data_IF_306252303885
#
_entry.id   IF_306252303885
#
_cell.length_a   1.000
_cell.length_b   1.000
_cell.length_c   1.000
_cell.angle_alpha   90.00
_cell.angle_beta   90.00
_cell.angle_gamma   90.00
#
_symmetry.space_group_name_H-M   'P 1'
#
loop_
_entity.id
_entity.type
_entity.pdbx_description
1 polymer ?
#
# COMPACT_ATOMS: atom_id res chain seq x y z
N UNK A 1 -13.37 6.76 -4.85
CA UNK A 1 -13.47 5.59 -3.50
C UNK A 1 -12.50 6.15 -2.66
N UNK A 2 -12.45 5.70 -1.65
CA UNK A 2 -11.98 6.65 -0.13
C UNK A 2 -10.60 5.29 -0.22
N UNK A 3 -9.59 5.77 0.13
CA UNK A 3 -8.45 4.88 0.50
C UNK A 3 -9.22 4.92 2.50
N UNK A 4 -8.72 3.45 2.75
CA UNK A 4 -9.23 3.28 3.86
C UNK A 4 -7.66 3.02 4.77
N UNK A 5 -6.96 4.08 6.15
CA UNK A 5 -6.32 3.35 6.89
C UNK A 5 -6.41 2.15 7.74
N UNK A 6 -5.67 1.43 8.04
CA UNK A 6 -5.74 0.56 9.14
C UNK A 6 -4.32 0.48 9.98
N UNK A 7 -4.46 -0.45 11.03
CA UNK A 7 -4.26 -0.14 12.25
C UNK A 7 -3.57 -1.59 12.93
N UNK A 8 -4.11 -2.85 12.75
CA UNK A 8 -3.93 -4.08 13.35
C UNK A 8 -3.60 -5.32 12.08
N UNK A 9 -3.19 -5.97 12.86
CA UNK A 9 -2.68 -7.56 11.91
C UNK A 9 -3.67 -7.97 10.97
N UNK A 10 -4.70 -8.00 12.30
CA UNK A 10 -6.20 -8.53 11.53
C UNK A 10 -7.17 -7.96 10.84
N UNK A 11 -6.74 -6.58 10.98
CA UNK A 11 -7.38 -6.02 9.47
C UNK A 11 -6.78 -6.35 8.65
N UNK A 12 -5.43 -6.23 8.05
CA UNK A 12 -4.49 -6.63 7.15
C UNK A 12 -4.65 -7.78 6.81
N UNK A 13 -5.40 -9.09 7.59
CA UNK A 13 -5.57 -10.97 7.54
C UNK A 13 -6.67 -10.98 6.78
N UNK A 14 -7.67 -10.02 7.14
CA UNK A 14 -9.14 -10.01 7.01
C UNK A 14 -9.20 -9.86 5.62
N UNK A 15 -8.47 -7.80 5.54
CA UNK A 15 -8.17 -7.86 3.97
C UNK A 15 -8.19 -9.00 2.82
N UNK A 16 -7.21 -9.05 2.69
CA UNK A 16 -6.19 -10.26 1.98
C UNK A 16 -7.57 -11.43 1.67
N UNK A 17 -8.89 -11.68 2.27
CA UNK A 17 -8.77 -12.66 2.83
C UNK A 17 -10.41 -12.41 1.69
N UNK A 18 -10.80 -11.33 1.97
CA UNK A 18 -12.16 -10.55 1.57
C UNK A 18 -12.11 -9.74 -0.09
N UNK A 19 -10.88 -9.55 -0.61
CA UNK A 19 -10.08 -8.99 -1.38
C UNK A 19 -9.50 -9.37 -2.54
N UNK A 20 -10.23 -10.11 -3.50
CA UNK A 20 -9.27 -10.73 -4.99
C UNK A 20 -8.33 -9.97 -5.20
N UNK A 21 -7.75 -8.65 -5.58
CA UNK A 21 -7.48 -7.09 -5.85
C UNK A 21 -7.48 -6.20 -5.16
N UNK A 22 -5.95 -5.73 -4.24
CA UNK A 22 -6.39 -4.73 -3.90
C UNK A 22 -5.06 -3.82 -3.74
N UNK A 23 -4.85 -2.71 -3.36
CA UNK A 23 -3.58 -1.76 -3.71
C UNK A 23 -3.47 -1.58 -2.22
N UNK A 24 -1.96 -1.73 -1.51
CA UNK A 24 -1.43 -1.83 0.06
C UNK A 24 -0.48 -0.44 0.06
N UNK A 25 -0.43 0.39 0.86
CA UNK A 25 0.04 1.59 0.95
C UNK A 25 1.19 1.96 2.28
N UNK A 26 2.30 1.80 2.52
CA UNK A 26 2.86 1.52 3.80
C UNK A 26 3.51 3.32 3.85
N UNK A 27 3.04 4.46 4.24
CA UNK A 27 3.28 5.49 4.51
C UNK A 27 4.17 5.99 6.20
N UNK A 28 5.27 6.46 5.66
CA UNK A 28 6.10 7.07 6.61
C UNK A 28 6.08 8.65 7.10
N UNK A 29 5.07 8.73 8.12
CA UNK A 29 4.31 10.32 7.85
C UNK A 29 5.54 11.39 8.39
N UNK A 30 7.24 11.00 8.58
CA UNK A 30 7.88 11.53 8.94
C UNK A 30 9.20 11.53 8.28
N UNK A 31 8.85 11.32 6.97
CA UNK A 31 9.70 11.19 5.50
C UNK A 31 9.52 11.95 4.31
N UNK A 32 10.08 12.76 3.89
CA UNK A 32 9.86 13.60 2.79
C UNK A 32 9.54 12.94 1.83
N UNK A 33 10.34 12.11 1.50
CA UNK A 33 10.27 10.85 0.06
C UNK A 33 8.88 10.36 0.45
N UNK A 34 8.52 10.07 1.52
CA UNK A 34 7.17 9.68 2.15
C UNK A 34 5.91 10.25 1.68
N UNK A 35 6.07 11.50 2.28
CA UNK A 35 5.03 12.66 1.83
C UNK A 35 4.82 12.71 -0.09
N UNK A 36 5.87 13.08 -0.85
CA UNK A 36 5.79 13.12 -2.07
C UNK A 36 5.04 11.75 -2.90
N UNK A 37 5.40 10.86 -2.43
CA UNK A 37 5.35 9.53 -2.81
C UNK A 37 3.58 9.09 -2.60
N UNK A 38 3.09 9.62 -1.24
CA UNK A 38 1.77 9.39 -0.56
C UNK A 38 1.04 10.87 -1.27
N UNK A 39 1.57 11.63 -1.85
CA UNK A 39 0.86 12.60 -3.00
C UNK A 39 0.52 11.85 -3.90
N UNK A 40 1.72 11.78 -4.68
CA UNK A 40 1.21 10.55 -5.67
C UNK A 40 0.17 9.19 -5.66
N UNK A 41 -0.13 8.48 -4.56
CA UNK A 41 -0.99 7.55 -4.12
C UNK A 41 -2.11 8.11 -3.90
N UNK A 42 -2.61 9.60 -3.28
CA UNK A 42 -3.58 10.31 -2.88
C UNK A 42 -4.24 10.90 -4.10
N UNK A 43 -3.50 11.11 -5.52
CA UNK A 43 -3.89 11.41 -6.96
C UNK A 43 -4.22 10.33 -7.50
N UNK A 44 -3.39 9.40 -7.55
CA UNK A 44 -4.13 7.81 -8.07
C UNK A 44 -5.37 7.37 -7.45
N UNK A 45 -5.84 7.37 -6.28
CA UNK A 45 -6.64 6.71 -5.87
C UNK A 45 -8.15 7.99 -5.99
N UNK A 46 -7.88 9.49 -5.99
CA UNK A 46 -9.13 10.39 -6.72
C UNK A 46 -9.51 9.82 -8.02
N UNK A 47 -8.09 9.53 -8.91
CA UNK A 47 -8.82 8.94 -10.18
C UNK A 47 -8.86 7.85 -11.06
N UNK A 48 -9.20 7.09 -9.76
CA UNK A 48 -9.79 5.28 -10.25
C UNK A 48 -10.47 5.12 -8.96
N UNK A 49 -11.57 4.22 -9.35
CA UNK A 49 -12.37 3.44 -8.81
C UNK A 49 -12.17 2.00 -8.63
N UNK A 50 -11.53 1.44 -9.38
CA UNK A 50 -11.84 -0.12 -9.71
C UNK A 50 -11.23 -0.73 -8.43
N UNK A 51 -9.65 -0.17 -7.89
CA UNK A 51 -9.05 -1.13 -6.66
C UNK A 51 -8.94 -0.69 -5.80
N UNK A 52 -9.66 -1.14 -4.82
CA UNK A 52 -9.60 -1.03 -3.21
C UNK A 52 -8.03 -0.46 -2.87
N UNK A 53 -8.18 0.60 -2.38
CA UNK A 53 -6.83 0.95 -1.72
C UNK A 53 -6.92 1.48 -0.53
N UNK A 54 -5.94 0.65 0.45
CA UNK A 54 -6.10 0.30 2.17
C UNK A 54 -3.83 1.20 2.23
N UNK A 55 -4.06 1.96 3.53
CA UNK A 55 -2.43 2.28 3.99
C UNK A 55 -2.23 1.74 5.07
N UNK A 56 -1.76 1.74 5.47
CA UNK A 56 -0.83 2.30 6.88
C UNK A 56 0.20 3.41 7.59
N UNK A 57 0.16 4.31 8.44
CA UNK A 57 1.54 4.73 9.03
C UNK A 57 1.74 3.82 9.70
N UNK A 58 3.55 3.83 9.25
CA UNK A 58 4.43 3.03 9.62
C UNK A 58 4.76 3.12 11.30
N UNK A 59 4.68 4.23 11.18
CA UNK A 59 4.91 5.29 12.81
C UNK A 59 4.20 4.86 13.59
N UNK A 60 2.48 4.38 13.69
CA UNK A 60 1.72 3.94 14.44
C UNK A 60 1.37 2.64 14.39
N UNK A 61 1.88 1.83 13.17
CA UNK A 61 1.14 0.69 12.78
C UNK A 61 2.69 -0.30 12.78
N UNK A 62 3.86 -0.40 13.38
CA UNK A 62 5.05 -1.07 13.17
C UNK A 62 4.91 -2.67 13.09
N UNK A 63 3.99 -3.31 14.31
CA UNK A 63 3.75 -4.59 14.13
C UNK A 63 3.15 -4.96 13.01
N UNK A 64 2.22 -4.13 12.36
CA UNK A 64 1.62 -5.02 10.72
C UNK A 64 2.24 -4.67 9.96
N UNK A 65 3.44 -3.22 9.59
CA UNK A 65 4.10 -2.98 8.51
C UNK A 65 5.27 -4.12 8.24
N UNK A 66 5.23 -4.70 10.05
CA UNK A 66 6.44 -5.87 9.50
C UNK A 66 5.67 -7.15 9.42
N UNK A 67 4.84 -7.54 10.09
CA UNK A 67 3.72 -8.43 9.59
C UNK A 67 3.51 -8.40 8.17
N UNK A 68 3.40 -7.66 7.40
CA UNK A 68 3.26 -7.22 6.34
C UNK A 68 4.44 -7.81 5.59
N UNK A 69 5.65 -7.70 5.54
CA UNK A 69 6.53 -8.16 4.87
C UNK A 69 7.34 -9.04 5.40
N UNK A 70 7.05 -9.73 6.30
CA UNK A 70 6.62 -10.90 6.94
C UNK A 70 6.32 -12.17 5.87
N UNK A 71 4.56 -11.76 6.09
CA UNK A 71 4.10 -12.82 4.83
C UNK A 71 3.90 -12.73 3.58
N UNK A 72 4.63 -11.74 3.11
CA UNK A 72 4.75 -11.66 1.61
C UNK A 72 6.48 -11.69 1.40
N UNK A 73 6.82 -12.00 2.19
CA UNK A 73 8.65 -11.83 1.76
C UNK A 73 9.19 -10.75 1.07
N UNK A 74 8.21 -9.84 0.67
CA UNK A 74 8.54 -8.31 0.69
C UNK A 74 9.57 -7.77 1.39
N UNK A 75 11.02 -7.68 1.21
CA UNK A 75 11.34 -6.70 1.90
C UNK A 75 10.96 -5.38 2.31
N UNK A 76 10.68 -5.05 3.74
CA UNK A 76 9.72 -3.69 4.39
C UNK A 76 10.84 -2.42 3.70
N UNK A 77 9.96 -1.65 2.87
CA UNK A 77 10.54 0.06 2.62
C UNK A 77 9.42 0.97 3.38
N UNK A 78 9.69 2.03 3.15
CA UNK A 78 8.74 3.00 3.23
C UNK A 78 9.50 4.28 2.91
N UNK A 79 8.57 4.87 1.25
CA UNK A 79 7.27 4.84 1.09
C UNK A 79 7.14 3.46 0.46
N UNK A 80 5.97 2.35 0.68
CA UNK A 80 6.18 1.13 -0.14
C UNK A 80 4.48 1.29 -0.81
N UNK A 81 4.50 0.79 -2.07
CA UNK A 81 3.46 0.12 -2.49
C UNK A 81 3.59 -1.15 -3.07
N UNK A 82 1.90 -2.06 -2.88
CA UNK A 82 2.39 -3.47 -2.38
C UNK A 82 0.98 -3.68 -3.29
N UNK A 83 0.44 -4.40 -4.88
CA UNK A 83 -0.49 -4.67 -5.73
C UNK A 83 -1.03 -5.97 -4.73
N UNK A 84 -1.57 -6.61 -4.10
CA UNK A 84 -1.98 -7.98 -3.95
C UNK A 84 -2.89 -8.37 -5.17
N UNK A 85 -2.58 -9.67 -5.73
CA UNK A 85 -4.29 -10.54 -6.21
C UNK A 85 -4.22 -11.56 -5.42
N UNK A 86 -4.79 -12.30 -5.35
CA UNK A 86 -5.38 -13.62 -4.91
C UNK A 86 -4.55 -13.74 -3.63
N UNK A 87 -4.43 -13.03 -2.61
CA UNK A 87 -3.37 -13.35 -1.50
C UNK A 87 -1.88 -12.94 -2.12
N UNK A 88 -1.65 -12.65 -2.62
CA UNK A 88 -0.12 -12.44 -2.74
C UNK A 88 0.37 -11.18 -3.77
N UNK A 89 1.19 -11.07 -3.51
CA UNK A 89 1.70 -9.53 -4.30
C UNK A 89 2.61 -10.20 -5.30
N UNK A 90 1.64 -8.74 -6.68
CA UNK A 90 2.05 -9.32 -7.52
C UNK A 90 2.78 -8.20 -8.51
N UNK A 91 2.80 -7.02 -7.75
CA UNK A 91 3.94 -6.12 -8.11
C UNK A 91 4.38 -4.91 -7.13
N UNK A 92 5.16 -4.45 -6.69
CA UNK A 92 5.84 -3.21 -5.88
C UNK A 92 6.24 -2.32 -6.13
N UNK A 93 6.30 -1.08 -5.70
CA UNK A 93 7.43 -0.16 -5.62
C UNK A 93 7.58 0.51 -4.77
N UNK A 94 8.86 1.20 -4.74
CA UNK A 94 9.01 1.70 -3.31
C UNK A 94 10.04 3.75 -3.47
N UNK A 95 9.93 4.05 -2.77
CA UNK A 95 10.34 5.61 -2.59
C UNK A 95 10.09 6.42 -4.16
N UNK A 96 10.90 7.10 -4.77
CA UNK A 96 10.86 8.05 -5.91
C UNK A 96 10.45 6.83 -7.39
N UNK A 97 9.96 5.36 -7.10
CA UNK A 97 9.22 4.50 -7.88
C UNK A 97 7.84 4.58 -8.02
N UNK A 98 7.39 5.16 -6.69
CA UNK A 98 6.16 5.45 -6.53
C UNK A 98 5.48 6.97 -7.10
N UNK A 99 4.85 6.59 -8.18
CA UNK A 99 4.54 7.89 -9.58
C UNK A 99 3.02 7.28 -9.98
N UNK A 100 2.52 8.48 -10.26
CA UNK A 100 1.01 8.60 -10.52
C UNK A 100 1.07 7.70 -11.90
N UNK A 101 2.22 7.69 -12.66
CA UNK A 101 2.32 6.85 -13.83
C UNK A 101 2.41 5.26 -13.60
N UNK A 102 3.26 5.29 -12.90
CA UNK A 102 3.67 3.76 -12.56
C UNK A 102 2.33 3.00 -11.61
N UNK A 103 1.65 3.64 -10.86
CA UNK A 103 0.34 3.09 -10.16
C UNK A 103 -0.62 3.16 -11.21
N UNK A 104 -1.10 3.57 -12.50
CA UNK A 104 -1.73 3.91 -13.39
C UNK A 104 -1.41 2.97 -14.07
N UNK A 105 -0.12 2.25 -14.68
CA UNK A 105 0.18 1.60 -15.11
C UNK A 105 -0.02 -0.41 -14.74
N UNK A 106 0.30 -0.34 -13.47
CA UNK A 106 0.46 -1.66 -12.71
C UNK A 106 -0.71 -1.95 -11.98
N UNK A 107 -1.77 -0.72 -11.45
CA UNK A 107 -2.73 -1.43 -10.71
C UNK A 107 -3.83 -1.26 -11.63
N UNK A 108 -4.76 -2.47 -11.55
CA UNK A 108 -5.69 -2.54 -12.87
C UNK A 108 -6.37 -3.47 -12.76
#
# INVERSE_FOLDING_TARGET
MSKTVIHTVEEFDQLVQENETFLFFKNSTTCPISHAAYEEFENFVADQDQVPCFYLNVQEARQLSNHIAETTEVKHESPQALLFKDGKVVWNASHWKITYSSLQENVK
#
